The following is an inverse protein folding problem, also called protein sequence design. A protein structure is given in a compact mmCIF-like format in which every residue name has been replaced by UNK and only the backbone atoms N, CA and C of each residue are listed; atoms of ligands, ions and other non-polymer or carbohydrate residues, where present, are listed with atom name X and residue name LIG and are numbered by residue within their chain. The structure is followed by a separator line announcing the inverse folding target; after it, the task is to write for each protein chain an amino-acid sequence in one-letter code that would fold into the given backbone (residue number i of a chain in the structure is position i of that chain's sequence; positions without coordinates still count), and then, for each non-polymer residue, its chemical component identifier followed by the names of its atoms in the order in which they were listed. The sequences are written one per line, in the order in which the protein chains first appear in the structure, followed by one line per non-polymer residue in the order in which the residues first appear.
data_IF_608582820409
#
_entry.id   IF_608582820409
#
_cell.length_a   1.000
_cell.length_b   1.000
_cell.length_c   1.000
_cell.angle_alpha   90.00
_cell.angle_beta   90.00
_cell.angle_gamma   90.00
#
_symmetry.space_group_name_H-M   'P 1'
#
loop_
_entity.id
_entity.type
_entity.pdbx_description
1 polymer ?
#
# COMPACT_ATOMS: atom_id res chain seq x y z
N UNK A 1 -15.87 14.37 -9.03
CA UNK A 1 -15.88 13.10 -8.01
C UNK A 1 -14.71 12.69 -7.39
N UNK A 2 -14.29 12.45 -6.22
CA UNK A 2 -13.05 12.11 -5.13
C UNK A 2 -12.28 11.18 -5.88
N UNK A 3 -11.01 11.33 -6.06
CA UNK A 3 -9.69 9.91 -6.36
C UNK A 3 -9.63 9.42 -5.21
N UNK A 4 -9.89 7.90 -5.36
CA UNK A 4 -9.66 7.04 -4.09
C UNK A 4 -8.04 6.74 -4.22
N UNK A 5 -6.95 7.32 -3.91
CA UNK A 5 -5.82 6.57 -3.35
C UNK A 5 -5.32 5.69 -2.28
N UNK A 6 -4.40 4.79 -2.69
CA UNK A 6 -3.98 3.94 -1.53
C UNK A 6 -2.40 3.79 -2.12
N UNK A 7 -1.81 4.60 -0.54
CA UNK A 7 -0.53 4.43 -0.43
C UNK A 7 0.21 3.32 0.51
N UNK A 8 0.92 2.61 -0.05
CA UNK A 8 1.33 0.65 0.84
C UNK A 8 2.81 1.49 1.45
N UNK A 9 2.97 0.84 2.32
CA UNK A 9 4.40 1.42 2.92
C UNK A 9 3.98 2.88 3.20
N UNK A 10 3.08 3.47 4.05
CA UNK A 10 2.33 4.37 4.59
C UNK A 10 2.73 4.73 5.77
N UNK A 11 3.38 4.11 6.55
CA UNK A 11 4.19 4.22 7.76
C UNK A 11 5.66 4.86 8.13
N UNK A 12 6.27 4.27 6.54
CA UNK A 12 7.63 5.02 6.31
C UNK A 12 7.31 7.08 6.03
N UNK A 13 8.77 7.04 6.21
CA UNK A 13 8.50 8.58 5.80
C UNK A 13 8.45 9.26 4.50
N UNK A 14 8.26 8.11 3.69
CA UNK A 14 8.00 8.45 2.15
C UNK A 14 6.74 8.27 2.05
N UNK A 15 6.22 7.66 2.44
CA UNK A 15 4.97 6.86 2.48
C UNK A 15 3.93 7.78 2.80
N UNK A 16 4.78 8.24 3.85
CA UNK A 16 3.17 9.74 4.95
C UNK A 16 3.61 10.44 4.44
N UNK A 17 5.07 11.55 3.71
CA UNK A 17 4.68 12.82 3.28
C UNK A 17 3.41 12.09 1.67
N UNK A 18 3.62 11.41 1.10
CA UNK A 18 2.44 11.03 -0.17
C UNK A 18 1.25 10.69 0.18
N UNK A 19 1.00 10.86 1.83
CA UNK A 19 -0.52 10.26 2.34
C UNK A 19 -0.61 11.95 2.17
N UNK A 20 -0.01 12.78 3.04
CA UNK A 20 -0.57 13.96 2.90
C UNK A 20 -0.63 14.99 1.72
N UNK A 21 0.82 14.21 0.62
CA UNK A 21 0.31 14.69 -0.97
C UNK A 21 -1.64 14.65 -1.00
N UNK A 22 -1.75 13.35 -1.10
CA UNK A 22 -3.15 12.98 -1.69
C UNK A 22 -4.22 14.07 -0.93
N UNK A 23 -4.23 13.76 0.27
CA UNK A 23 -5.08 14.51 1.29
C UNK A 23 -5.19 16.21 0.61
N UNK A 24 -4.27 17.02 0.71
CA UNK A 24 -4.00 18.37 -0.33
C UNK A 24 -4.90 18.62 -1.49
N UNK A 25 -4.57 17.35 -2.03
CA UNK A 25 -5.33 17.38 -3.49
C UNK A 25 -6.71 16.84 -3.74
N UNK A 26 -7.46 16.84 -2.32
CA UNK A 26 -8.72 15.97 -1.99
C UNK A 26 -9.11 14.64 -2.43
N UNK A 27 -8.27 13.89 -2.55
CA UNK A 27 -8.37 12.56 -2.62
C UNK A 27 -8.80 11.88 -1.33
N UNK A 28 -9.49 11.12 -1.64
CA UNK A 28 -9.64 9.85 -0.28
C UNK A 28 -8.42 9.12 -0.38
N UNK A 29 -7.66 9.10 0.77
CA UNK A 29 -6.17 8.61 1.14
C UNK A 29 -6.65 6.94 1.76
N UNK A 30 -6.07 6.17 1.58
CA UNK A 30 -6.05 4.97 2.32
C UNK A 30 -4.50 4.57 2.45
N UNK A 31 -3.96 4.54 3.67
CA UNK A 31 -2.73 4.18 4.36
C UNK A 31 -2.89 2.49 4.28
N UNK A 32 -1.73 2.12 3.44
CA UNK A 32 -1.93 0.20 3.15
C UNK A 32 -0.71 0.06 4.30
N UNK A 33 -1.01 -0.18 5.57
CA UNK A 33 -0.13 -0.40 6.71
C UNK A 33 -0.22 -2.37 6.93
N UNK A 34 0.72 -2.50 7.91
CA UNK A 34 0.53 -3.86 8.51
C UNK A 34 -0.40 -3.79 10.21
N UNK A 35 -0.61 -4.61 10.67
CA UNK A 35 -0.78 -5.22 11.47
C UNK A 35 -0.05 -4.27 12.54
N UNK A 36 1.43 -4.38 12.74
CA UNK A 36 2.43 -4.27 13.68
C UNK A 36 2.87 -2.79 13.19
N UNK A 37 2.60 -1.72 12.32
CA UNK A 37 3.29 -0.71 11.73
C UNK A 37 2.92 0.43 12.56
N UNK A 38 4.11 1.10 13.05
CA UNK A 38 3.88 2.30 13.65
C UNK A 38 2.85 3.28 13.47
N UNK A 39 2.34 4.62 13.53
CA UNK A 39 1.33 5.00 12.63
C UNK A 39 1.64 6.70 13.23
N UNK A 40 2.58 6.83 13.70
CA UNK A 40 3.16 7.87 14.27
C UNK A 40 3.36 9.17 13.25
N UNK A 41 3.19 8.71 12.22
CA UNK A 41 3.30 9.91 10.81
C UNK A 41 1.86 9.96 10.43
N UNK A 42 0.96 9.29 10.62
CA UNK A 42 -0.36 9.11 10.04
C UNK A 42 -1.17 9.24 11.14
N UNK A 43 -0.99 10.51 11.80
CA UNK A 43 -2.42 11.04 12.52
C UNK A 43 -3.18 12.06 12.30
N UNK A 44 -3.75 12.11 10.73
CA UNK A 44 -4.66 13.12 10.13
C UNK A 44 -6.02 12.32 9.97
N UNK A 45 -6.95 12.64 10.81
CA UNK A 45 -7.79 12.21 11.39
C UNK A 45 -9.29 11.91 9.61
N UNK A 46 -8.49 12.43 8.86
CA UNK A 46 -8.93 11.71 7.18
C UNK A 46 -8.52 10.55 6.69
N UNK A 47 -7.30 10.32 6.92
CA UNK A 47 -6.11 9.47 6.50
C UNK A 47 -7.47 7.93 7.01
N UNK A 48 -7.73 6.84 5.84
CA UNK A 48 -8.36 5.72 6.23
C UNK A 48 -7.48 4.92 6.32
N UNK A 49 -7.40 3.59 6.57
CA UNK A 49 -6.25 2.42 6.35
C UNK A 49 -6.57 0.94 6.32
N UNK A 50 -6.24 0.54 5.28
CA UNK A 50 -5.71 -0.96 4.85
C UNK A 50 -4.88 -1.50 5.32
N UNK A 51 -5.44 -2.95 6.12
CA UNK A 51 -4.28 -3.32 6.86
C UNK A 51 -4.31 -4.52 5.67
N UNK A 52 -2.48 -4.93 4.99
CA UNK A 52 -2.57 -5.26 4.00
C UNK A 52 -1.44 -6.54 4.37
N UNK A 53 -1.31 -7.71 3.85
CA UNK A 53 -0.55 -8.28 4.25
C UNK A 53 0.60 -9.00 3.44
N UNK A 54 1.43 -8.52 2.84
CA UNK A 54 2.41 -8.94 0.95
C UNK A 54 2.97 -10.42 1.45
N UNK A 55 3.22 -10.63 2.89
CA UNK A 55 3.95 -11.68 3.01
C UNK A 55 3.07 -13.16 2.96
N UNK A 56 2.12 -12.76 2.78
CA UNK A 56 1.23 -13.98 2.96
C UNK A 56 -0.33 -14.01 2.08
N UNK A 57 -0.06 -14.50 0.51
CA UNK A 57 -0.84 -14.28 -0.62
C UNK A 57 -2.34 -14.80 0.09
N UNK A 58 -2.55 -15.78 0.61
CA UNK A 58 -3.77 -16.43 0.86
C UNK A 58 -4.67 -14.91 1.75
N UNK A 59 -3.91 -14.37 2.59
CA UNK A 59 -4.49 -13.51 3.39
C UNK A 59 -4.64 -12.27 2.69
N UNK A 60 -3.66 -12.08 1.73
CA UNK A 60 -3.44 -10.50 1.03
C UNK A 60 -4.97 -11.02 0.42
N UNK A 61 -5.22 -11.78 -0.29
CA UNK A 61 -6.81 -11.98 -0.73
C UNK A 61 -8.22 -11.97 -0.33
N UNK A 62 -7.95 -12.49 0.93
CA UNK A 62 -9.41 -12.02 2.11
C UNK A 62 -9.33 -10.69 1.93
N UNK A 63 -7.70 -10.09 2.90
CA UNK A 63 -8.10 -8.56 2.45
C UNK A 63 -8.95 -7.80 2.02
N UNK A 64 -8.27 -8.08 0.52
CA UNK A 64 -8.61 -7.40 -0.69
C UNK A 64 -10.14 -7.12 -0.86
N UNK A 65 -10.63 -8.48 -1.14
CA UNK A 65 -11.72 -8.84 -1.17
C UNK A 65 -12.51 -8.23 0.22
N UNK A 66 -12.71 -8.52 0.95
CA UNK A 66 -13.48 -7.83 2.24
C UNK A 66 -13.03 -6.47 1.40
N UNK A 67 -11.99 -5.73 1.52
CA UNK A 67 -11.95 -3.70 1.45
C UNK A 67 -12.82 -3.66 -0.12
N UNK A 68 -13.08 -4.74 -1.06
CA UNK A 68 -13.90 -4.34 -2.02
C UNK A 68 -15.17 -4.19 -1.85
N UNK A 69 -15.17 -5.39 -1.13
CA UNK A 69 -16.82 -5.40 -0.65
C UNK A 69 -17.87 -4.33 0.37
N UNK A 70 -16.58 -3.52 1.15
CA UNK A 70 -17.01 -2.56 2.08
C UNK A 70 -16.86 -1.14 1.03
N UNK A 71 -15.60 -1.02 0.70
CA UNK A 71 -15.50 -0.13 -0.50
C UNK A 71 -15.37 0.37 -1.68
N UNK A 72 -14.73 -0.61 -2.78
CA UNK A 72 -14.61 -1.06 -3.79
C UNK A 72 -13.02 -1.16 -4.08
N UNK A 73 -13.14 -0.50 -5.16
CA UNK A 73 -11.37 -0.51 -5.31
C UNK A 73 -10.83 1.09 -5.18
N UNK A 74 -9.23 0.95 -5.87
CA UNK A 74 -8.55 2.10 -5.75
C UNK A 74 -8.22 2.65 -7.15
N UNK A 75 -8.21 4.13 -7.36
CA UNK A 75 -8.40 4.49 -8.57
C UNK A 75 -6.77 4.54 -8.77
N UNK A 76 -5.98 4.60 -8.09
CA UNK A 76 -4.31 4.87 -7.90
C UNK A 76 -3.53 4.18 -6.83
N UNK A 77 -2.85 3.53 -7.32
CA UNK A 77 -2.00 3.10 -5.94
C UNK A 77 -0.67 2.94 -6.19
N UNK A 78 -0.29 3.56 -5.09
CA UNK A 78 1.77 4.12 -5.06
C UNK A 78 2.19 2.84 -4.14
N UNK A 79 2.85 2.26 -4.41
CA UNK A 79 3.06 1.10 -3.75
C UNK A 79 4.71 1.24 -3.46
N UNK A 80 5.20 1.79 -2.24
CA UNK A 80 6.39 2.08 -1.66
C UNK A 80 7.15 0.61 -1.08
N UNK A 81 8.18 0.66 -1.49
CA UNK A 81 9.06 -1.13 -1.29
C UNK A 81 9.17 -1.04 0.57
N UNK A 82 8.37 -1.76 0.76
CA UNK A 82 7.89 -2.01 2.57
C UNK A 82 9.34 -2.60 3.30
N UNK A 83 10.16 -3.17 2.44
CA UNK A 83 11.62 -3.53 2.95
C UNK A 83 12.89 -2.87 3.49
N UNK A 84 13.09 -2.31 4.37
CA UNK A 84 14.04 -1.21 4.41
C UNK A 84 15.33 -1.59 5.49
N UNK A 85 15.02 -2.29 6.47
CA UNK A 85 15.49 -2.82 7.47
C UNK A 85 16.25 -4.26 7.44
N UNK A 86 17.07 -4.44 5.94
CA UNK A 86 17.59 -6.05 5.89
C UNK A 86 19.20 -5.64 6.10
N UNK A 87 19.61 -7.23 6.28
CA UNK A 87 21.11 -6.94 6.67
C UNK A 87 22.00 -7.06 5.11
N UNK A 88 21.54 -7.91 4.06
CA UNK A 88 22.07 -7.78 2.94
C UNK A 88 20.83 -7.90 2.07
N UNK A 89 21.52 -6.55 0.63
CA UNK A 89 21.22 -6.24 -0.46
C UNK A 89 19.86 -7.26 -1.39
N UNK A 90 20.44 -8.63 -1.12
CA UNK A 90 19.57 -10.13 -1.94
C UNK A 90 18.14 -9.81 -1.09
N UNK A 91 18.30 -9.72 0.08
CA UNK A 91 17.07 -9.96 0.98
C UNK A 91 16.27 -8.44 0.68
N UNK A 92 16.53 -7.43 0.41
CA UNK A 92 15.96 -6.50 0.21
C UNK A 92 15.08 -6.65 -0.93
N UNK A 93 16.12 -6.96 -2.34
CA UNK A 93 15.57 -7.18 -3.50
C UNK A 93 14.19 -8.53 -3.69
N UNK A 94 14.77 -9.44 -2.82
CA UNK A 94 14.07 -10.47 -2.82
C UNK A 94 12.38 -10.57 -2.14
N UNK A 95 12.38 -9.41 -0.94
CA UNK A 95 11.37 -9.11 -0.22
C UNK A 95 10.34 -7.92 -0.94
N UNK A 96 11.02 -6.78 -1.24
CA UNK A 96 10.46 -5.98 -2.21
C UNK A 96 9.97 -6.61 -3.59
N UNK A 97 10.27 -8.00 -4.17
CA UNK A 97 10.17 -8.51 -5.33
C UNK A 97 8.75 -9.20 -5.00
N UNK A 98 8.72 -10.26 -4.06
CA UNK A 98 7.87 -11.03 -3.55
C UNK A 98 6.94 -10.44 -3.16
N UNK A 99 7.00 -9.57 -2.33
CA UNK A 99 5.83 -8.54 -1.90
C UNK A 99 4.94 -8.03 -2.96
N UNK A 100 5.41 -7.25 -4.04
CA UNK A 100 5.23 -6.22 -4.87
C UNK A 100 4.79 -7.47 -6.05
N UNK A 101 5.17 -8.60 -6.50
CA UNK A 101 3.87 -9.82 -7.18
C UNK A 101 3.16 -10.44 -6.59
N UNK A 102 3.21 -10.48 -5.16
CA UNK A 102 1.57 -10.93 -4.39
C UNK A 102 0.94 -9.92 -4.48
N UNK A 103 0.74 -8.85 -4.16
CA UNK A 103 -0.12 -7.62 -4.47
C UNK A 103 -0.63 -7.89 -5.72
N UNK A 104 0.26 -7.71 -6.82
CA UNK A 104 -0.63 -7.30 -8.21
C UNK A 104 -0.99 -8.83 -8.64
N UNK A 105 -0.82 -9.96 -8.29
CA UNK A 105 -1.13 -11.04 -8.56
C UNK A 105 -2.22 -11.24 -7.69
N UNK A 106 -2.66 -10.46 -6.90
CA UNK A 106 -4.01 -10.37 -5.94
C UNK A 106 -4.78 -9.36 -6.14
N UNK A 107 -4.48 -8.54 -7.28
CA UNK A 107 -5.34 -7.73 -7.46
C UNK A 107 -6.10 -7.73 -8.60
N UNK A 108 -5.39 -9.04 -9.77
CA UNK A 108 -5.97 -8.83 -10.91
C UNK A 108 -7.05 -9.79 -10.87
N UNK A 109 -7.12 -11.21 -9.78
CA UNK A 109 -8.22 -11.93 -10.00
C UNK A 109 -9.64 -11.19 -9.47
N UNK A 110 -9.60 -10.40 -8.91
CA UNK A 110 -10.13 -9.29 -7.89
C UNK A 110 -10.80 -8.25 -8.99
N UNK A 111 -10.04 -7.74 -9.83
CA UNK A 111 -10.83 -6.71 -10.83
C UNK A 111 -10.86 -5.58 -10.34
N UNK A 112 -9.36 -5.30 -9.23
CA UNK A 112 -8.63 -4.69 -8.62
C UNK A 112 -7.52 -3.87 -9.06
N UNK A 113 -7.26 -3.42 -9.89
CA UNK A 113 -6.65 -3.16 -10.71
C UNK A 113 -6.16 -1.68 -11.48
N UNK A 114 -5.61 -0.87 -10.14
CA UNK A 114 -6.21 0.59 -10.76
C UNK A 114 -5.96 1.01 -12.14
N UNK A 115 -6.38 2.28 -12.31
CA UNK A 115 -6.04 3.33 -13.32
C UNK A 115 -4.43 3.29 -13.52
N UNK A 116 -3.82 3.42 -12.86
CA UNK A 116 -2.32 3.70 -12.71
C UNK A 116 -1.94 2.88 -11.06
N UNK A 117 -0.74 2.07 -11.42
CA UNK A 117 -0.18 1.49 -10.30
C UNK A 117 1.67 1.72 -10.11
N UNK A 118 2.34 2.34 -9.22
CA UNK A 118 2.70 3.04 -9.38
C UNK A 118 4.06 2.90 -8.29
N UNK A 119 5.16 1.90 -8.41
CA UNK A 119 5.64 1.59 -8.16
C UNK A 119 6.94 2.43 -7.43
N UNK A 120 7.53 2.21 -5.92
CA UNK A 120 8.31 3.57 -5.80
C UNK A 120 9.74 2.23 -4.58
N UNK A 121 10.84 2.15 -5.99
CA UNK A 121 11.86 1.48 -4.71
C UNK A 121 12.62 1.86 -4.23
N UNK A 122 12.81 2.25 -2.84
CA UNK A 122 14.06 2.59 -2.32
C UNK A 122 15.61 2.47 -2.50
N UNK A 123 16.62 2.93 -3.15
CA UNK A 123 17.39 1.88 -3.21
C UNK A 123 18.99 3.07 -2.41
N UNK A 124 18.23 2.54 -1.37
CA UNK A 124 19.80 3.55 -0.19
C UNK A 124 20.76 1.89 0.33
#
# INVERSE_FOLDING_TARGET
MEKRILVTGASGFIGSFLVEGGLERGMQVWAGVRKSSSRKYLKDSRIRFAELDFAHPGRLVEQLTVHKQMHGGWDYIIHCAGVTKCRHKEEFEQGNYIYTRNFVEALQPLDMVPEQFIYISSLS
#
